data_IF_940453852040
#
_entry.id   IF_940453852040
#
_cell.length_a   1.000
_cell.length_b   1.000
_cell.length_c   1.000
_cell.angle_alpha   90.00
_cell.angle_beta   90.00
_cell.angle_gamma   90.00
#
_symmetry.space_group_name_H-M   'P 1'
#
loop_
_entity.id
_entity.type
_entity.pdbx_description
1 polymer ?
#
# COMPACT_ATOMS: atom_id res chain seq x y z
N UNK A 1 -5.21 19.57 -10.55
CA UNK A 1 -5.46 19.47 -9.24
C UNK A 1 -4.54 17.97 -8.87
N UNK A 2 -3.89 18.07 -7.57
CA UNK A 2 -2.92 16.64 -7.35
C UNK A 2 -4.26 15.90 -6.24
N UNK A 3 -4.24 14.46 -6.91
CA UNK A 3 -5.34 14.19 -6.13
C UNK A 3 -4.73 13.13 -5.20
N UNK A 4 -5.45 12.85 -3.86
CA UNK A 4 -4.48 12.36 -2.96
C UNK A 4 -3.52 10.99 -3.57
N UNK A 5 -2.75 10.97 -2.45
CA UNK A 5 -1.53 10.35 -2.69
C UNK A 5 -2.29 8.61 -2.34
N UNK A 6 -2.14 6.98 -3.33
CA UNK A 6 -2.74 6.57 -2.72
C UNK A 6 -0.87 5.38 -2.65
N UNK A 7 -1.00 5.04 -1.22
CA UNK A 7 0.15 4.36 -0.94
C UNK A 7 0.13 2.96 -0.62
N UNK A 8 1.00 2.00 -0.95
CA UNK A 8 0.89 0.32 -1.59
C UNK A 8 1.52 -0.03 -0.13
N UNK A 9 0.10 -0.54 0.72
CA UNK A 9 1.29 -1.46 2.01
C UNK A 9 1.50 -3.02 1.29
N UNK A 10 2.32 -3.37 1.09
CA UNK A 10 2.96 -4.78 0.48
C UNK A 10 3.89 -5.51 1.70
N UNK A 11 3.61 -6.57 1.28
CA UNK A 11 4.53 -7.97 2.56
C UNK A 11 3.63 -8.86 3.61
N UNK A 12 4.34 -9.65 4.00
CA UNK A 12 4.01 -10.91 4.72
C UNK A 12 4.93 -10.71 6.56
N UNK A 13 5.18 -9.52 6.52
CA UNK A 13 5.44 -9.39 8.15
C UNK A 13 4.38 -9.74 9.27
N UNK A 14 5.10 -10.39 10.38
CA UNK A 14 3.87 -10.91 11.03
C UNK A 14 3.91 -9.60 12.37
N UNK A 15 4.29 -8.39 11.77
CA UNK A 15 3.89 -7.34 12.84
C UNK A 15 2.77 -6.25 13.17
N UNK A 16 2.04 -6.95 13.91
CA UNK A 16 0.82 -6.02 13.82
C UNK A 16 0.72 -4.71 14.44
N UNK A 17 1.50 -4.41 15.43
CA UNK A 17 1.31 -2.47 16.18
C UNK A 17 1.92 -1.95 14.90
N UNK A 18 2.99 -2.60 14.28
CA UNK A 18 3.67 -1.96 13.02
C UNK A 18 2.70 -1.67 11.47
N UNK A 19 2.07 -2.36 11.46
CA UNK A 19 1.31 -2.09 10.67
C UNK A 19 -0.28 -1.02 11.01
N UNK A 20 -0.46 -1.69 11.92
CA UNK A 20 -1.67 -0.97 12.77
C UNK A 20 -1.53 0.76 12.61
N UNK A 21 -0.37 0.94 12.80
CA UNK A 21 0.70 2.32 13.22
C UNK A 21 0.40 3.00 11.73
N UNK A 22 1.07 2.14 10.87
CA UNK A 22 1.15 2.61 10.00
C UNK A 22 -0.13 2.64 8.71
N UNK A 23 -1.66 2.11 9.01
CA UNK A 23 -2.85 2.48 8.71
C UNK A 23 -3.40 4.05 9.53
N UNK A 24 -3.11 3.20 10.54
CA UNK A 24 -3.46 5.17 11.37
C UNK A 24 -2.49 6.51 10.97
N UNK A 25 -1.60 6.66 10.93
CA UNK A 25 -0.57 7.70 10.10
C UNK A 25 -0.88 8.01 8.68
N UNK A 26 -1.54 6.84 7.79
CA UNK A 26 -2.02 6.93 6.81
C UNK A 26 -3.39 7.84 6.46
N UNK A 27 -4.15 7.38 7.32
CA UNK A 27 -5.75 8.19 7.52
C UNK A 27 -5.32 9.67 8.13
N UNK A 28 -4.49 9.90 8.95
CA UNK A 28 -3.79 11.04 9.89
C UNK A 28 -3.51 11.72 8.29
N UNK A 29 -2.53 11.82 7.46
CA UNK A 29 -2.47 12.11 6.30
C UNK A 29 -3.46 12.24 5.29
N UNK A 30 -4.66 12.08 5.42
CA UNK A 30 -5.64 11.92 4.52
C UNK A 30 -5.20 11.62 3.51
N UNK A 31 -4.27 10.35 3.37
CA UNK A 31 -4.02 9.51 2.13
C UNK A 31 -5.20 8.55 1.33
N UNK A 32 -4.74 7.63 0.46
CA UNK A 32 -5.57 6.65 0.46
C UNK A 32 -4.71 5.11 0.55
N UNK A 33 -5.04 4.40 1.67
CA UNK A 33 -3.84 2.87 1.70
C UNK A 33 -4.62 2.10 0.55
N UNK A 34 -3.82 1.26 0.02
CA UNK A 34 -3.58 0.38 -0.97
C UNK A 34 -3.30 -0.92 -0.37
N UNK A 35 -4.09 -2.26 -0.32
CA UNK A 35 -3.06 -3.75 0.10
C UNK A 35 -4.18 -5.23 -0.44
N UNK A 36 -3.51 -5.67 -0.43
CA UNK A 36 -3.63 -6.96 -1.13
C UNK A 36 -4.14 -8.21 0.27
N UNK A 37 -4.84 -7.88 1.02
CA UNK A 37 -5.05 -8.53 2.22
C UNK A 37 -6.44 -9.15 2.57
N UNK A 38 -6.91 -9.65 3.05
CA UNK A 38 -8.09 -10.98 3.98
C UNK A 38 -8.62 -10.18 4.47
N UNK A 39 -10.00 -10.53 4.35
CA UNK A 39 -11.04 -9.34 5.06
C UNK A 39 -11.37 -10.27 6.11
N UNK A 40 -10.66 -10.09 7.26
CA UNK A 40 -9.94 -11.27 8.57
C UNK A 40 -11.00 -10.51 10.06
N UNK A 41 -11.30 -11.21 11.38
CA UNK A 41 -12.03 -10.91 12.15
C UNK A 41 -11.06 -9.99 12.95
N UNK A 42 -11.08 -8.93 13.78
CA UNK A 42 -9.94 -8.35 14.48
C UNK A 42 -8.92 -9.31 15.63
N UNK A 43 -9.83 -10.14 16.21
CA UNK A 43 -9.17 -11.17 16.90
C UNK A 43 -8.35 -11.83 16.25
N UNK A 44 -8.30 -12.34 15.07
CA UNK A 44 -7.98 -13.15 13.76
C UNK A 44 -6.65 -12.36 13.62
N UNK A 45 -6.35 -11.42 13.05
CA UNK A 45 -5.61 -10.36 12.55
C UNK A 45 -4.54 -9.87 13.95
N UNK A 46 -4.74 -10.21 14.63
CA UNK A 46 -4.32 -9.91 16.38
C UNK A 46 -3.09 -10.85 16.58
N UNK A 47 -4.49 -11.86 16.52
CA UNK A 47 -3.48 -13.45 16.68
C UNK A 47 -2.43 -13.46 15.02
N UNK A 48 -2.78 -13.58 14.11
CA UNK A 48 -2.08 -13.35 12.93
C UNK A 48 -0.94 -12.81 13.07
N UNK A 49 -0.87 -11.45 13.00
CA UNK A 49 0.53 -10.41 13.44
C UNK A 49 0.46 -9.85 12.01
N UNK A 50 -0.81 -10.35 10.65
CA UNK A 50 -0.27 -10.09 9.51
C UNK A 50 -0.53 -8.37 8.89
N UNK A 51 0.43 -7.85 8.83
CA UNK A 51 0.51 -6.55 8.15
C UNK A 51 -0.52 -5.70 8.02
N UNK A 52 -0.89 -6.14 6.34
CA UNK A 52 -1.66 -5.88 5.47
C UNK A 52 -3.19 -5.98 6.26
N UNK A 53 -3.81 -6.87 6.88
CA UNK A 53 -4.94 -6.43 7.48
C UNK A 53 -5.00 -5.98 8.91
N UNK A 54 -3.64 -5.80 9.28
CA UNK A 54 -3.31 -4.74 10.64
C UNK A 54 -3.33 -3.60 10.10
N UNK A 55 -3.16 -2.68 9.19
CA UNK A 55 -3.19 -1.61 8.87
C UNK A 55 -4.54 -1.38 7.88
N UNK A 56 -5.23 -2.19 7.90
CA UNK A 56 -6.53 -1.77 7.62
C UNK A 56 -7.20 -1.43 8.55
N UNK A 57 -6.92 -2.58 9.56
CA UNK A 57 -7.62 -1.88 10.78
C UNK A 57 -7.27 -0.80 11.39
N UNK A 58 -5.48 -0.71 11.37
CA UNK A 58 -5.37 1.00 12.29
C UNK A 58 -5.71 2.07 11.73
N UNK A 59 -6.06 2.18 10.11
CA UNK A 59 -6.88 2.74 9.33
C UNK A 59 -8.10 3.25 9.43
N UNK A 60 -8.46 2.22 9.72
CA UNK A 60 -10.20 2.05 10.34
C UNK A 60 -10.39 2.67 11.61
N UNK A 61 -9.71 2.19 12.41
CA UNK A 61 -9.75 3.12 13.95
C UNK A 61 -9.47 4.33 13.76
N UNK A 62 -8.35 4.82 13.11
CA UNK A 62 -8.31 6.59 13.37
C UNK A 62 -9.52 7.29 12.16
N UNK A 63 -10.05 6.17 11.57
CA UNK A 63 -11.59 6.97 11.07
C UNK A 63 -12.25 7.90 11.49
N UNK A 64 -12.25 8.92 11.63
CA UNK A 64 -13.73 9.54 12.34
C UNK A 64 -14.47 10.41 10.85
N UNK A 65 -15.97 10.76 11.49
CA UNK A 65 -16.70 11.17 9.90
C UNK A 65 -15.61 12.42 9.48
N UNK A 66 -15.34 13.27 10.20
CA UNK A 66 -14.35 14.18 9.66
C UNK A 66 -12.92 14.36 8.87
N UNK A 67 -12.55 12.90 9.51
CA UNK A 67 -11.04 12.27 8.47
C UNK A 67 -11.36 10.78 8.33
N UNK A 68 -12.07 10.59 7.39
CA UNK A 68 -12.68 8.73 7.21
C UNK A 68 -10.93 8.38 6.31
N UNK A 69 -11.26 6.75 7.26
CA UNK A 69 -10.45 6.16 6.37
C UNK A 69 -10.85 6.14 4.75
N UNK A 70 -9.70 5.94 3.88
CA UNK A 70 -10.05 5.37 2.57
C UNK A 70 -9.04 4.38 2.38
N UNK A 71 -9.68 3.27 1.67
CA UNK A 71 -8.96 2.21 1.75
C UNK A 71 -9.39 1.12 0.34
N UNK A 72 -8.40 0.96 -0.28
CA UNK A 72 -8.63 0.63 -1.38
C UNK A 72 -7.86 -0.98 -0.81
N UNK A 73 -8.90 -1.96 -0.98
CA UNK A 73 -8.36 -3.33 -0.80
C UNK A 73 -8.66 -4.74 -1.83
N UNK A 74 -7.75 -5.00 -2.50
CA UNK A 74 -7.52 -5.93 -4.11
C UNK A 74 -7.36 -7.04 -3.67
N UNK A 75 -8.76 -7.51 -3.18
CA UNK A 75 -9.30 -9.20 -2.24
C UNK A 75 -8.61 -9.94 -2.83
N UNK A 76 -8.72 -10.87 -2.18
CA UNK A 76 -8.36 -12.93 -3.03
C UNK A 76 -9.89 -12.78 -3.34
N UNK A 77 -10.25 -14.14 -4.31
CA UNK A 77 -11.86 -14.25 -4.81
C UNK A 77 -12.31 -15.38 -3.65
N UNK A 78 -13.29 -15.31 -3.48
CA UNK A 78 -13.75 -16.54 -2.60
C UNK A 78 -14.00 -16.19 -0.79
N UNK A 79 -13.86 -14.76 -0.54
CA UNK A 79 -13.34 -14.09 0.91
C UNK A 79 -14.85 -13.84 1.53
N UNK A 80 -15.42 -13.68 2.37
CA UNK A 80 -16.38 -13.38 3.22
C UNK A 80 -16.22 -11.80 2.59
N UNK A 81 -18.20 -11.08 3.23
CA UNK A 81 -18.15 -9.63 2.76
C UNK A 81 -17.43 -9.29 3.87
N UNK A 82 -17.34 -7.69 3.58
CA UNK A 82 -16.86 -7.26 4.36
C UNK A 82 -17.17 -7.14 5.96
N UNK A 83 -16.23 -7.24 7.09
CA UNK A 83 -17.38 -7.25 8.63
C UNK A 83 -17.51 -5.26 8.44
N UNK A 84 -18.36 -5.68 9.84
CA UNK A 84 -18.93 -4.59 10.66
C UNK A 84 -17.45 -3.46 10.70
N UNK A 85 -16.20 -4.15 11.28
CA UNK A 85 -15.04 -2.79 11.15
C UNK A 85 -15.03 -2.18 9.90
N UNK A 86 -15.01 -2.69 8.97
CA UNK A 86 -14.88 -2.30 7.85
C UNK A 86 -16.17 -1.56 7.29
N UNK A 87 -17.17 -1.57 7.55
CA UNK A 87 -18.53 -1.24 7.09
C UNK A 87 -18.30 0.58 7.24
N UNK A 88 -17.33 1.52 8.60
CA UNK A 88 -17.95 2.65 8.78
C UNK A 88 -17.09 3.37 8.14
N UNK A 89 -16.17 2.98 7.45
CA UNK A 89 -15.12 4.09 6.43
C UNK A 89 -15.43 3.38 4.91
N UNK A 90 -14.55 4.72 4.55
CA UNK A 90 -14.74 4.30 2.72
C UNK A 90 -13.97 3.74 2.28
N UNK A 91 -14.25 2.39 2.00
CA UNK A 91 -13.57 1.14 1.58
C UNK A 91 -14.04 0.48 0.31
N UNK A 92 -13.27 0.73 -0.66
CA UNK A 92 -13.76 -0.31 -1.69
C UNK A 92 -12.88 -1.59 -1.47
N UNK A 93 -13.26 -2.28 -1.89
CA UNK A 93 -13.02 -3.94 -1.79
C UNK A 93 -13.48 -4.65 -3.46
N UNK A 94 -12.54 -4.43 -3.98
CA UNK A 94 -12.10 -5.37 -5.74
C UNK A 94 -12.34 -6.57 -5.34
N UNK A 95 -13.26 -7.59 -5.75
CA UNK A 95 -12.72 -9.15 -6.21
C UNK A 95 -12.72 -9.01 -7.65
N UNK A 96 -11.43 -9.14 -8.02
CA UNK A 96 -10.99 -9.64 -9.56
C UNK A 96 -11.35 -10.48 -10.13
N UNK A 97 -11.96 -11.48 -9.86
CA UNK A 97 -11.38 -13.09 -10.66
C UNK A 97 -9.95 -12.93 -10.89
N UNK A 98 -8.73 -12.84 -10.82
CA UNK A 98 -7.47 -12.71 -10.78
C UNK A 98 -6.93 -13.64 -9.64
N UNK A 99 -5.79 -14.83 -10.20
CA UNK A 99 -5.43 -15.76 -9.35
C UNK A 99 -4.45 -14.58 -8.52
N UNK A 100 -3.74 -15.20 -7.30
CA UNK A 100 -3.59 -13.78 -5.96
C UNK A 100 -1.98 -13.96 -6.83
N UNK A 101 -0.92 -14.27 -8.01
CA UNK A 101 0.18 -14.13 -8.17
C UNK A 101 -0.26 -12.97 -9.50
N UNK A 102 -1.44 -12.74 -10.50
CA UNK A 102 -1.52 -12.25 -11.38
C UNK A 102 -2.09 -10.45 -10.94
N UNK A 103 -2.65 -10.35 -9.83
CA UNK A 103 -3.41 -9.70 -8.96
C UNK A 103 -2.38 -8.65 -8.25
N UNK A 104 -1.05 -9.06 -8.23
CA UNK A 104 -0.17 -8.20 -7.66
C UNK A 104 0.26 -7.11 -8.72
N UNK A 105 0.11 -7.45 -10.09
CA UNK A 105 0.12 -6.19 -10.70
C UNK A 105 -0.74 -5.33 -10.30
N UNK A 106 -2.17 -5.13 -10.20
CA UNK A 106 -3.09 -3.95 -9.61
C UNK A 106 -2.29 -3.28 -8.48
N UNK A 107 -1.53 -3.95 -7.44
CA UNK A 107 -1.08 -3.57 -5.98
C UNK A 107 0.18 -3.10 -6.46
N UNK A 108 0.96 -3.15 -7.59
CA UNK A 108 1.84 -2.31 -7.85
C UNK A 108 2.17 -1.39 -8.80
N UNK A 109 0.85 -1.16 -9.54
CA UNK A 109 0.89 -0.41 -10.82
C UNK A 109 -0.26 0.53 -10.28
N UNK A 110 -0.75 0.38 -9.32
CA UNK A 110 -1.85 1.69 -9.07
C UNK A 110 -1.86 2.52 -7.91
N UNK A 111 -0.51 2.32 -6.87
CA UNK A 111 0.03 3.22 -6.48
C UNK A 111 0.74 4.67 -6.56
N UNK A 112 0.99 5.51 -6.06
CA UNK A 112 1.98 6.21 -6.07
C UNK A 112 3.18 6.60 -5.51
N UNK A 113 3.16 5.51 -4.39
CA UNK A 113 4.34 4.52 -3.95
C UNK A 113 4.30 3.62 -3.33
N UNK A 114 4.97 2.36 -3.01
CA UNK A 114 5.20 1.09 -2.37
C UNK A 114 5.74 1.34 -1.21
N UNK A 115 5.37 0.79 -0.12
CA UNK A 115 5.83 0.89 0.80
C UNK A 115 5.84 -1.08 1.19
N UNK A 116 7.03 -1.46 1.38
CA UNK A 116 7.34 -2.94 1.38
C UNK A 116 8.13 -3.31 3.00
N UNK A 117 7.02 -4.34 3.92
CA UNK A 117 7.47 -4.91 5.07
C UNK A 117 7.82 -5.98 4.96
N UNK A 118 9.22 -6.60 4.79
CA UNK A 118 9.31 -7.67 3.89
C UNK A 118 8.28 -8.52 4.12
N UNK A 119 9.01 -10.17 2.77
CA UNK A 119 7.93 -10.78 2.94
C UNK A 119 8.77 -11.76 1.73
N UNK A 120 8.00 -12.76 0.95
CA UNK A 120 7.88 -13.53 0.39
C UNK A 120 7.89 -13.43 -1.61
N UNK A 121 7.95 -14.57 -2.24
CA UNK A 121 8.01 -14.30 -3.81
C UNK A 121 7.16 -13.03 -4.35
N UNK A 122 5.70 -12.84 -3.51
CA UNK A 122 4.53 -12.36 -3.88
C UNK A 122 4.88 -10.84 -3.49
N UNK A 123 5.76 -10.56 -2.54
CA UNK A 123 5.93 -8.84 -2.50
C UNK A 123 7.29 -8.55 -3.19
N UNK A 124 7.74 -9.57 -3.85
CA UNK A 124 8.83 -9.52 -4.62
C UNK A 124 8.60 -9.07 -6.02
N UNK A 125 7.43 -9.55 -6.33
CA UNK A 125 6.41 -9.50 -7.83
C UNK A 125 6.34 -8.16 -7.65
N UNK A 126 5.33 -7.67 -6.53
CA UNK A 126 4.79 -6.70 -6.22
C UNK A 126 5.61 -5.08 -6.27
N UNK A 127 7.01 -5.15 -5.88
CA UNK A 127 8.05 -4.56 -6.19
C UNK A 127 8.77 -4.55 -7.10
N UNK A 128 8.61 -5.70 -8.38
CA UNK A 128 9.21 -5.69 -9.61
C UNK A 128 8.51 -5.20 -10.50
N UNK A 129 7.02 -5.54 -10.22
CA UNK A 129 5.72 -4.78 -11.40
C UNK A 129 6.11 -2.94 -10.93
N UNK A 130 6.10 -2.76 -9.56
CA UNK A 130 6.14 -1.36 -8.93
C UNK A 130 7.52 -0.73 -10.08
N UNK A 131 8.68 -1.05 -9.74
CA UNK A 131 9.70 -0.56 -10.24
C UNK A 131 9.81 -0.66 -11.73
N UNK A 132 8.87 -2.03 -12.42
CA UNK A 132 8.85 -1.53 -13.96
C UNK A 132 7.67 -0.49 -14.22
N UNK A 133 6.88 0.03 -13.32
CA UNK A 133 5.73 0.45 -13.56
C UNK A 133 6.35 2.44 -12.97
N UNK A 134 7.49 2.55 -12.92
CA UNK A 134 8.41 3.78 -12.63
C UNK A 134 7.55 4.31 -11.17
N UNK A 135 7.29 3.51 -10.44
CA UNK A 135 6.66 3.48 -8.93
C UNK A 135 7.81 3.98 -8.29
N UNK A 136 8.01 4.78 -6.89
CA UNK A 136 8.75 4.84 -6.11
C UNK A 136 8.71 3.66 -4.92
N UNK A 137 9.89 2.28 -4.75
CA UNK A 137 9.58 1.42 -3.50
C UNK A 137 10.27 1.62 -2.30
N UNK A 138 9.66 1.98 -1.16
CA UNK A 138 10.55 2.05 0.28
C UNK A 138 10.49 0.54 0.60
N UNK A 139 11.41 0.43 1.60
CA UNK A 139 11.56 -1.06 1.98
C UNK A 139 11.73 -1.03 3.45
N UNK A 140 10.72 -0.81 4.14
CA UNK A 140 10.64 -0.13 5.59
C UNK A 140 11.80 -0.92 6.65
N UNK A 141 11.32 -2.64 6.14
CA UNK A 141 11.94 -3.92 6.64
C UNK A 141 12.18 -4.78 6.11
N UNK A 142 13.06 -6.10 6.55
CA UNK A 142 12.81 -6.95 6.04
C UNK A 142 14.03 -6.89 4.85
N UNK A 143 14.68 -5.75 4.47
CA UNK A 143 15.62 -5.73 3.28
C UNK A 143 16.50 -6.94 3.42
N UNK A 144 17.13 -7.41 4.36
CA UNK A 144 17.90 -8.63 4.19
C UNK A 144 17.46 -9.95 3.75
N UNK A 145 15.93 -9.82 4.08
CA UNK A 145 15.41 -10.65 4.37
C UNK A 145 14.67 -11.00 2.18
N UNK A 146 14.16 -9.69 2.09
CA UNK A 146 13.95 -10.07 0.32
C UNK A 146 15.19 -9.98 -0.30
N UNK A 147 16.21 -9.55 -0.12
CA UNK A 147 17.26 -9.49 -0.98
C UNK A 147 18.12 -10.98 -1.11
N UNK A 148 17.70 -11.66 0.09
CA UNK A 148 17.98 -13.17 0.13
C UNK A 148 16.78 -13.77 -0.58
N UNK A 149 15.80 -13.53 -0.30
CA UNK A 149 14.84 -14.30 -1.04
C UNK A 149 14.32 -14.29 -2.67
N UNK A 150 14.96 -13.03 -2.98
CA UNK A 150 15.29 -13.09 -4.31
C UNK A 150 15.46 -14.38 -4.81
N UNK A 151 17.00 -14.93 -4.57
CA UNK A 151 17.77 -16.31 -5.46
C UNK A 151 16.77 -17.52 -4.64
N UNK A 152 16.63 -17.17 -3.87
CA UNK A 152 14.90 -18.47 -3.29
C UNK A 152 14.01 -18.88 -3.97
N UNK A 153 13.64 -17.96 -4.16
CA UNK A 153 12.43 -17.49 -4.85
C UNK A 153 12.69 -18.33 -6.59
N UNK A 154 13.75 -16.92 -7.08
CA UNK A 154 13.22 -16.56 -8.40
C UNK A 154 14.70 -17.24 -9.49
N UNK A 155 15.59 -17.90 -8.24
CA UNK A 155 16.43 -18.94 -8.72
C UNK A 155 15.77 -20.21 -9.29
N UNK A 156 14.51 -20.10 -8.99
CA UNK A 156 14.05 -21.83 -9.62
C UNK A 156 12.82 -21.27 -10.27
N UNK A 157 13.32 -21.97 -12.02
CA UNK A 157 12.47 -21.00 -13.47
C UNK A 157 10.79 -21.31 -13.04
N UNK A 158 10.54 -22.12 -12.28
CA UNK A 158 8.87 -22.41 -12.07
C UNK A 158 8.13 -21.17 -11.01
N UNK A 159 8.94 -20.79 -10.06
CA UNK A 159 8.23 -20.04 -9.00
C UNK A 159 8.44 -18.51 -9.96
N UNK A 160 9.88 -18.13 -10.80
CA UNK A 160 9.87 -17.37 -11.32
C UNK A 160 9.06 -17.11 -12.15
N UNK A 161 8.79 -18.10 -12.90
CA UNK A 161 7.22 -18.44 -14.03
C UNK A 161 5.76 -17.67 -13.60
N UNK A 162 5.44 -18.21 -12.01
CA UNK A 162 4.75 -18.35 -11.46
C UNK A 162 4.65 -16.53 -11.05
N UNK A 163 5.69 -16.27 -10.77
CA UNK A 163 5.53 -14.83 -10.12
C UNK A 163 5.61 -13.61 -10.86
N UNK A 164 6.30 -13.78 -11.94
CA UNK A 164 6.94 -12.47 -13.00
C UNK A 164 6.15 -13.10 -13.95
N UNK A 165 6.52 -14.16 -14.66
CA UNK A 165 6.09 -14.50 -16.03
C UNK A 165 4.28 -14.91 -16.59
N UNK A 166 3.70 -15.39 -15.51
CA UNK A 166 2.05 -15.34 -15.38
C UNK A 166 1.49 -14.25 -15.31
N UNK A 167 1.63 -13.16 -14.37
CA UNK A 167 1.44 -11.97 -14.28
C UNK A 167 1.44 -10.84 -15.57
N UNK A 168 2.20 -11.02 -16.38
CA UNK A 168 2.31 -10.58 -17.78
C UNK A 168 1.32 -10.68 -18.65
N UNK A 169 0.42 -11.62 -18.19
CA UNK A 169 -0.74 -11.96 -19.20
C UNK A 169 -2.03 -10.58 -18.37
N UNK A 170 -1.37 -9.68 -17.60
CA UNK A 170 -2.27 -8.86 -16.96
C UNK A 170 -1.59 -6.93 -17.32
N UNK A 171 -0.21 -7.23 -17.56
CA UNK A 171 0.46 -6.52 -18.00
C UNK A 171 1.80 -6.75 -18.89
N UNK A 172 1.08 -6.83 -19.93
CA UNK A 172 2.98 -7.62 -21.29
C UNK A 172 3.34 -6.21 -21.54
N UNK A 173 3.32 -5.34 -21.18
CA UNK A 173 3.81 -4.14 -21.53
C UNK A 173 4.88 -4.19 -20.09
N UNK A 174 5.22 -5.04 -19.36
CA UNK A 174 6.07 -5.11 -17.74
C UNK A 174 7.48 -5.63 -18.49
N UNK A 175 7.36 -5.91 -19.76
CA UNK A 175 9.10 -6.57 -20.81
C UNK A 175 8.62 -8.43 -20.51
N UNK A 176 9.53 -8.60 -19.59
CA UNK A 176 9.60 -9.95 -19.58
C UNK A 176 10.10 -10.50 -18.22
N UNK A 177 9.57 -11.91 -17.84
CA UNK A 177 10.38 -12.13 -16.39
C UNK A 177 11.84 -12.40 -16.01
N UNK A 178 12.37 -12.21 -17.36
CA UNK A 178 14.14 -12.12 -16.34
C UNK A 178 14.29 -10.41 -16.99
N UNK A 179 13.86 -9.84 -17.48
CA UNK A 179 13.87 -8.15 -17.06
C UNK A 179 13.59 -7.75 -16.00
N UNK A 180 11.96 -8.39 -15.11
CA UNK A 180 11.81 -8.23 -13.93
C UNK A 180 12.63 -8.33 -12.61
N UNK A 181 13.32 -9.91 -13.56
CA UNK A 181 14.04 -10.16 -12.57
C UNK A 181 15.18 -9.49 -11.91
N UNK A 182 16.24 -8.89 -13.23
CA UNK A 182 17.17 -7.99 -13.64
C UNK A 182 16.92 -6.84 -12.62
N UNK A 183 15.20 -6.37 -12.88
CA UNK A 183 15.53 -4.87 -12.12
C UNK A 183 15.40 -5.26 -10.31
N UNK A 184 14.89 -6.38 -10.42
CA UNK A 184 14.73 -6.57 -8.46
C UNK A 184 16.29 -6.54 -8.17
N UNK A 185 17.07 -6.89 -8.52
CA UNK A 185 18.93 -7.45 -8.90
C UNK A 185 19.63 -6.00 -8.39
N UNK A 186 19.38 -5.21 -9.44
CA UNK A 186 19.76 -3.70 -9.57
C UNK A 186 18.89 -2.86 -8.46
N UNK A 187 17.82 -2.72 -7.81
CA UNK A 187 17.21 -2.52 -7.35
C UNK A 187 17.93 -2.58 -5.61
N UNK A 188 17.99 -3.97 -4.96
CA UNK A 188 18.58 -4.29 -4.10
C UNK A 188 20.17 -4.08 -3.99
N UNK A 189 20.68 -4.11 -5.14
CA UNK A 189 22.44 -3.93 -5.12
C UNK A 189 22.37 -1.96 -5.25
N UNK A 190 21.83 -1.49 -5.67
CA UNK A 190 21.96 -0.03 -5.63
C UNK A 190 21.24 1.16 -4.46
N UNK A 191 20.54 0.35 -3.83
CA UNK A 191 19.67 1.59 -3.24
C UNK A 191 19.79 0.93 -1.67
N UNK A 192 19.83 2.18 -0.97
CA UNK A 192 19.87 1.62 0.89
C UNK A 192 18.61 1.06 0.96
N UNK A 193 18.37 0.57 1.99
CA UNK A 193 17.69 0.09 3.43
C UNK A 193 17.14 1.74 3.85
N UNK A 194 15.78 1.85 3.71
CA UNK A 194 14.94 2.57 4.49
C UNK A 194 14.01 2.10 5.84
N UNK A 195 14.81 1.99 6.94
CA UNK A 195 14.34 1.00 8.01
C UNK A 195 14.15 2.38 8.96
N UNK A 196 13.32 2.93 9.31
CA UNK A 196 13.20 4.15 10.05
C UNK A 196 11.67 4.26 10.77
N UNK A 197 11.21 4.96 11.89
CA UNK A 197 9.99 4.73 12.59
C UNK A 197 8.72 4.55 11.27
N UNK A 198 7.59 4.52 11.49
CA UNK A 198 6.29 4.74 10.80
C UNK A 198 6.06 5.98 10.44
N UNK A 199 6.21 6.89 11.73
CA UNK A 199 6.08 8.46 11.50
C UNK A 199 6.94 8.77 10.52
N UNK A 200 8.06 8.79 10.64
CA UNK A 200 9.13 8.92 9.74
C UNK A 200 9.51 8.88 8.43
N UNK A 201 8.82 7.42 8.29
CA UNK A 201 8.63 6.47 6.98
C UNK A 201 7.49 7.68 6.21
N UNK A 202 6.12 8.18 7.16
CA UNK A 202 5.27 8.83 6.13
C UNK A 202 5.99 10.57 5.90
N UNK A 203 6.53 10.75 6.59
CA UNK A 203 7.47 12.10 5.79
C UNK A 203 8.50 11.51 4.74
N UNK A 204 9.24 11.16 5.12
CA UNK A 204 9.67 10.44 3.58
C UNK A 204 9.02 10.14 2.60
N UNK A 205 7.70 9.59 2.38
CA UNK A 205 7.01 9.21 1.43
C UNK A 205 6.61 10.95 1.37
N UNK A 206 6.25 11.59 2.18
CA UNK A 206 5.69 12.73 1.45
C UNK A 206 6.42 13.79 0.40
N UNK A 207 7.72 13.59 1.51
CA UNK A 207 9.08 14.32 0.41
C UNK A 207 9.39 13.79 -0.64
N UNK A 208 9.06 12.35 -0.71
CA UNK A 208 9.49 11.55 -2.07
C UNK A 208 8.36 11.63 -3.24
N UNK A 209 6.87 11.75 -2.52
CA UNK A 209 5.91 12.51 -3.79
C UNK A 209 6.22 13.70 -4.12
N UNK A 210 6.72 14.53 -3.23
CA UNK A 210 6.68 15.97 -3.21
C UNK A 210 5.08 16.35 -2.79
N UNK A 211 4.28 15.71 -1.72
CA UNK A 211 3.30 16.45 -1.63
C UNK A 211 3.00 17.81 -0.07
N UNK A 212 2.47 18.41 -0.93
CA UNK A 212 1.94 19.79 -0.36
C UNK A 212 1.05 19.01 1.07
N UNK A 213 2.05 19.83 2.11
CA UNK A 213 0.66 19.70 3.47
C UNK A 213 -0.42 19.70 3.70
N UNK A 214 -1.71 18.57 4.03
CA UNK A 214 -2.67 18.49 3.23
C UNK A 214 -3.56 19.34 3.58
N UNK A 215 -4.24 20.12 2.80
CA UNK A 215 -5.71 20.68 3.01
C UNK A 215 -6.87 20.53 3.93
N UNK A 216 -7.26 21.18 4.13
CA UNK A 216 -8.64 20.87 5.29
C UNK A 216 -9.60 20.63 4.06
N UNK A 217 -9.13 20.49 2.72
CA UNK A 217 -10.66 20.03 1.74
C UNK A 217 -10.07 19.07 1.13
N UNK A 218 -10.46 17.95 0.86
CA UNK A 218 -10.40 17.22 -0.01
C UNK A 218 -9.89 17.45 -1.50
N UNK A 219 -8.99 17.06 -1.65
CA UNK A 219 -8.43 17.01 -3.19
C UNK A 219 -8.06 18.66 -3.80
N UNK A 220 -7.99 19.81 -2.87
CA UNK A 220 -7.11 20.60 -3.02
C UNK A 220 -6.23 20.91 -2.13
N UNK A 221 -4.79 21.46 -3.19
CA UNK A 221 -3.78 21.44 -2.81
C UNK A 221 -3.82 23.35 -2.00
N UNK A 222 -2.72 23.50 -1.32
CA UNK A 222 -2.78 25.02 -0.16
C UNK A 222 -3.69 24.76 1.06
N UNK A 223 -2.57 25.70 2.15
CA UNK A 223 -3.20 25.96 3.46
C UNK A 223 -4.02 24.97 4.22
N UNK A 224 -3.71 24.66 5.30
CA UNK A 224 -4.23 23.91 6.32
C UNK A 224 -5.34 24.35 7.19
N UNK A 225 -5.44 25.80 6.80
CA UNK A 225 -6.91 26.60 7.18
C UNK A 225 -7.78 26.80 5.97
N UNK A 226 -7.53 26.06 5.06
CA UNK A 226 -8.42 26.67 4.23
C UNK A 226 -9.63 26.20 3.99
N UNK A 227 -10.09 24.88 4.78
CA UNK A 227 -11.62 24.24 5.09
C UNK A 227 -12.45 25.41 6.28
N UNK A 228 -11.56 25.51 7.32
CA UNK A 228 -12.00 26.38 8.30
C UNK A 228 -12.52 27.87 8.07
N UNK A 229 -11.55 28.51 7.16
CA UNK A 229 -12.02 29.75 6.49
C UNK A 229 -13.06 29.12 5.48
N UNK A 230 -12.98 28.56 4.80
CA UNK A 230 -14.20 28.38 3.85
C UNK A 230 -15.94 28.23 4.78
N UNK A 231 -15.62 27.13 5.44
CA UNK A 231 -16.93 26.90 6.66
C UNK A 231 -17.43 28.57 7.38
N UNK A 232 -16.29 29.26 7.58
CA UNK A 232 -16.21 30.03 8.42
C UNK A 232 -17.05 31.38 7.68
N UNK A 233 -16.91 31.54 6.14
CA UNK A 233 -17.27 32.27 5.03
C UNK A 233 -18.83 31.60 4.86
N UNK A 234 -19.05 30.32 4.48
CA UNK A 234 -20.21 29.57 4.53
C UNK A 234 -21.29 30.40 5.82
N UNK A 235 -21.13 30.15 7.01
CA UNK A 235 -21.51 30.28 8.20
C UNK A 235 -21.92 32.06 7.89
N UNK A 236 -21.08 32.68 7.35
CA UNK A 236 -21.53 33.95 7.67
C UNK A 236 -22.00 34.73 6.80
N UNK A 237 -22.59 33.88 5.42
CA UNK A 237 -23.22 34.28 4.19
C UNK A 237 -24.56 33.41 4.61
N UNK A 238 -24.69 32.29 5.19
CA UNK A 238 -26.12 31.76 5.66
C UNK A 238 -26.76 32.26 6.68
N UNK A 239 -26.17 33.41 6.98
CA UNK A 239 -27.58 34.50 7.66
C UNK A 239 -27.77 35.10 7.66
#
# INVERSE_FOLDING_TARGET
MARRPIIAAVGGSKNFEEGKEFGREVTRRQWILLTGGELRDERDVARGGALKESSMLGAAEEGVPRRPARLVGIIPDGQPPPLPWMAEGRHFFLRTGLLHNIRNVINARTPDLVVAFGGGAGTLAEIAFALQAGRPVMVHRGWNRLQRNIERYFGRPLLLQEYLGDPLMAYPEAGDMHHLHALLQEFFATTAPAEVSAESLLDTIAQTLNVASPTGFPGLPGCPGSKDEFERVIRAISR
#
